data_IF_669365691954
#
_entry.id   IF_669365691954
#
_cell.length_a   1.000
_cell.length_b   1.000
_cell.length_c   1.000
_cell.angle_alpha   90.00
_cell.angle_beta   90.00
_cell.angle_gamma   90.00
#
_symmetry.space_group_name_H-M   'P 1'
#
loop_
_entity.id
_entity.type
_entity.pdbx_description
1 polymer ?
#
# COMPACT_ATOMS: atom_id res chain seq x y z
N UNK A 1 -34.15 -6.66 -46.59
CA UNK A 1 -34.48 -6.61 -45.75
C UNK A 1 -33.93 -7.90 -45.03
N UNK A 2 -32.81 -7.52 -44.21
CA UNK A 2 -32.27 -8.45 -43.60
C UNK A 2 -33.08 -9.52 -42.11
N UNK A 3 -33.04 -10.92 -42.58
CA UNK A 3 -33.73 -11.67 -41.51
C UNK A 3 -32.77 -11.24 -40.54
N UNK A 4 -33.85 -11.02 -39.43
CA UNK A 4 -33.21 -11.09 -38.02
C UNK A 4 -33.55 -12.95 -37.92
N UNK A 5 -32.21 -13.47 -37.41
CA UNK A 5 -32.22 -14.71 -36.75
C UNK A 5 -32.90 -14.58 -35.53
N UNK A 6 -34.17 -15.19 -35.61
CA UNK A 6 -34.59 -15.49 -34.60
C UNK A 6 -34.52 -16.81 -33.29
N UNK A 7 -33.30 -16.17 -32.73
CA UNK A 7 -32.85 -16.93 -31.67
C UNK A 7 -33.92 -17.42 -30.81
N UNK A 8 -33.91 -19.10 -30.46
CA UNK A 8 -34.90 -19.59 -29.39
C UNK A 8 -34.71 -19.18 -28.30
N UNK A 9 -35.52 -18.67 -26.75
CA UNK A 9 -35.42 -17.31 -25.77
C UNK A 9 -34.19 -18.37 -24.75
N UNK A 10 -34.12 -19.72 -25.56
CA UNK A 10 -33.26 -20.62 -24.59
C UNK A 10 -31.62 -20.30 -24.80
N UNK A 11 -31.42 -19.92 -26.50
CA UNK A 11 -29.98 -19.34 -26.98
C UNK A 11 -29.92 -17.95 -26.44
N UNK A 12 -30.68 -17.19 -26.40
CA UNK A 12 -30.42 -15.71 -26.21
C UNK A 12 -30.11 -15.72 -24.71
N UNK A 13 -30.73 -16.80 -23.62
CA UNK A 13 -30.37 -17.24 -21.88
C UNK A 13 -28.95 -17.37 -22.25
N UNK A 14 -28.89 -18.47 -22.84
CA UNK A 14 -27.60 -18.67 -23.26
C UNK A 14 -25.77 -18.01 -23.62
N UNK A 15 -26.40 -17.10 -24.35
CA UNK A 15 -25.67 -16.54 -24.83
C UNK A 15 -25.04 -15.11 -23.75
N UNK A 16 -26.06 -14.81 -22.78
CA UNK A 16 -26.19 -13.85 -22.17
C UNK A 16 -25.28 -14.25 -20.45
N UNK A 17 -25.48 -15.46 -20.45
CA UNK A 17 -24.83 -16.33 -19.44
C UNK A 17 -23.23 -16.01 -20.04
N UNK A 18 -23.25 -17.19 -21.10
CA UNK A 18 -21.92 -16.98 -21.71
C UNK A 18 -21.16 -15.60 -20.99
N UNK A 19 -21.41 -14.27 -21.85
CA UNK A 19 -21.10 -13.19 -21.88
C UNK A 19 -20.99 -12.57 -20.16
N UNK A 20 -21.95 -13.41 -19.60
CA UNK A 20 -21.66 -13.11 -18.00
C UNK A 20 -20.70 -13.59 -17.45
N UNK A 21 -20.34 -14.91 -17.94
CA UNK A 21 -18.82 -15.45 -17.02
C UNK A 21 -17.53 -15.28 -17.78
N UNK A 22 -18.26 -14.19 -19.09
CA UNK A 22 -16.59 -14.35 -19.65
C UNK A 22 -16.26 -12.77 -18.97
N UNK A 23 -17.67 -11.96 -18.71
CA UNK A 23 -17.01 -10.57 -17.92
C UNK A 23 -16.50 -10.63 -16.96
N UNK A 24 -17.39 -11.75 -15.68
CA UNK A 24 -17.12 -12.28 -14.70
C UNK A 24 -15.48 -12.58 -14.70
N UNK A 25 -14.73 -13.08 -15.61
CA UNK A 25 -13.44 -13.41 -15.35
C UNK A 25 -12.69 -12.20 -15.88
N UNK A 26 -13.50 -11.08 -16.51
CA UNK A 26 -12.46 -10.19 -16.61
C UNK A 26 -12.29 -9.25 -15.17
N UNK A 27 -13.00 -9.22 -14.68
CA UNK A 27 -14.10 -8.87 -13.13
C UNK A 27 -12.55 -9.07 -12.47
N UNK A 28 -12.66 -10.35 -12.12
CA UNK A 28 -11.39 -11.26 -11.54
C UNK A 28 -10.31 -10.56 -11.75
N UNK A 29 -9.54 -10.76 -12.98
CA UNK A 29 -8.53 -10.04 -13.58
C UNK A 29 -8.53 -8.75 -12.95
N UNK A 30 -9.45 -7.72 -13.20
CA UNK A 30 -9.42 -6.82 -12.87
C UNK A 30 -9.15 -6.66 -11.26
N UNK A 31 -9.84 -6.75 -10.37
CA UNK A 31 -9.54 -7.08 -8.95
C UNK A 31 -8.44 -7.42 -8.92
N UNK A 32 -7.42 -8.59 -9.21
CA UNK A 32 -6.38 -9.03 -8.65
C UNK A 32 -5.55 -7.86 -8.91
N UNK A 33 -5.36 -6.79 -9.96
CA UNK A 33 -4.54 -6.07 -10.77
C UNK A 33 -4.50 -4.67 -9.35
N UNK A 34 -6.05 -4.87 -8.75
CA UNK A 34 -6.30 -3.70 -7.97
C UNK A 34 -5.46 -3.62 -6.39
N UNK A 35 -5.66 -5.46 -5.98
CA UNK A 35 -5.54 -5.22 -4.57
C UNK A 35 -3.79 -5.26 -4.72
N UNK A 36 -2.96 -6.09 -5.02
CA UNK A 36 -1.70 -5.83 -5.33
C UNK A 36 -0.83 -4.87 -5.05
N UNK A 37 -0.96 -3.83 -5.95
CA UNK A 37 -0.72 -2.60 -6.22
C UNK A 37 -0.47 -1.71 -5.19
N UNK A 38 -2.18 -1.57 -4.38
CA UNK A 38 -1.92 -1.02 -3.02
C UNK A 38 -1.20 -1.50 -1.68
N UNK A 39 -1.08 -2.78 -1.99
CA UNK A 39 -0.69 -3.50 -0.84
C UNK A 39 1.53 -3.18 -1.49
N UNK A 40 1.72 -3.06 -2.84
CA UNK A 40 2.98 -2.80 -2.98
C UNK A 40 3.01 -1.24 -2.86
N UNK A 41 2.12 -0.31 -2.43
CA UNK A 41 2.13 1.57 -2.25
C UNK A 41 2.08 1.93 -0.96
N UNK A 42 1.45 0.92 -0.10
CA UNK A 42 1.33 0.44 1.46
C UNK A 42 2.82 0.27 2.02
N UNK A 43 3.70 -0.79 1.25
CA UNK A 43 5.00 -0.76 1.80
C UNK A 43 5.56 0.03 1.58
N UNK A 44 5.78 0.93 0.10
CA UNK A 44 6.31 1.78 -0.18
C UNK A 44 6.92 3.14 0.63
N UNK A 45 5.08 3.23 1.05
CA UNK A 45 5.04 4.02 1.96
C UNK A 45 5.16 4.15 3.60
N UNK A 46 5.39 3.14 4.32
CA UNK A 46 6.19 2.46 4.95
C UNK A 46 7.79 3.29 5.25
N UNK A 47 8.18 2.35 3.86
CA UNK A 47 9.78 2.32 3.85
C UNK A 47 10.23 4.10 3.45
N UNK A 48 9.32 4.96 3.04
CA UNK A 48 9.45 5.93 3.17
C UNK A 48 9.53 6.65 4.35
N UNK A 49 8.64 6.48 5.25
CA UNK A 49 8.44 6.65 6.48
C UNK A 49 9.94 6.66 7.55
N UNK A 50 10.30 5.06 7.27
CA UNK A 50 11.15 4.92 8.03
C UNK A 50 12.59 5.54 7.55
N UNK A 51 12.51 5.67 6.24
CA UNK A 51 13.95 6.50 5.85
C UNK A 51 14.14 7.58 6.25
N UNK A 52 12.47 8.93 6.20
CA UNK A 52 12.16 9.76 7.27
C UNK A 52 12.49 9.56 8.99
N UNK A 53 12.68 8.61 9.35
CA UNK A 53 13.27 8.31 10.63
C UNK A 53 14.50 8.07 10.83
N UNK A 54 15.05 7.75 10.03
CA UNK A 54 17.02 7.05 9.83
C UNK A 54 17.61 8.82 9.70
N UNK A 55 17.50 9.32 8.64
CA UNK A 55 17.75 10.71 8.65
C UNK A 55 17.60 11.69 9.40
N UNK A 56 16.65 11.42 10.35
CA UNK A 56 16.26 12.44 11.59
C UNK A 56 17.57 11.94 12.81
N UNK A 57 17.50 10.84 13.13
CA UNK A 57 18.75 9.86 13.79
C UNK A 57 19.79 10.73 13.24
N UNK A 58 20.18 10.49 11.78
CA UNK A 58 21.39 10.79 11.38
C UNK A 58 21.90 12.28 11.73
N UNK A 59 20.50 12.84 11.83
CA UNK A 59 20.72 14.77 11.75
C UNK A 59 20.92 14.95 13.18
N UNK A 60 20.55 14.07 14.33
CA UNK A 60 20.80 14.18 15.81
C UNK A 60 22.01 13.71 16.03
N UNK A 61 22.29 12.80 15.74
CA UNK A 61 24.05 12.42 15.74
C UNK A 61 25.30 13.37 15.14
N UNK A 62 24.55 14.27 14.41
CA UNK A 62 25.42 14.96 13.60
C UNK A 62 25.81 16.05 14.60
N UNK A 63 24.40 16.90 15.13
CA UNK A 63 24.04 17.92 15.85
C UNK A 63 24.57 17.60 17.24
N UNK A 64 25.19 16.40 17.89
CA UNK A 64 25.94 15.66 18.83
C UNK A 64 27.08 15.70 18.68
N UNK A 65 27.81 15.56 17.45
CA UNK A 65 29.10 15.59 17.05
C UNK A 65 29.84 16.86 17.29
N UNK A 66 28.64 17.97 16.24
CA UNK A 66 29.26 19.44 16.57
C UNK A 66 29.45 19.94 17.82
N UNK A 67 28.72 19.52 18.58
CA UNK A 67 28.43 20.29 20.28
C UNK A 67 29.86 19.31 20.66
N UNK A 68 29.89 18.50 20.26
CA UNK A 68 31.23 17.92 21.28
C UNK A 68 32.55 18.49 20.75
N UNK A 69 32.59 18.61 19.28
CA UNK A 69 33.69 19.71 18.90
C UNK A 69 33.95 20.83 19.33
N UNK A 70 32.56 21.69 19.79
CA UNK A 70 32.87 23.00 20.23
C UNK A 70 32.70 22.80 21.33
N UNK A 71 32.83 21.90 22.16
CA UNK A 71 33.30 21.60 23.42
C UNK A 71 34.96 21.13 23.32
N UNK A 72 35.25 20.83 22.71
CA UNK A 72 36.65 20.39 22.84
C UNK A 72 37.40 21.81 22.39
N UNK A 73 36.65 23.07 21.66
CA UNK A 73 37.71 23.60 21.30
C UNK A 73 37.49 24.81 22.68
N UNK A 74 36.44 25.04 23.38
CA UNK A 74 36.16 25.59 24.83
C UNK A 74 37.40 24.96 25.61
N UNK A 75 37.96 23.69 25.94
CA UNK A 75 38.66 22.62 26.29
C UNK A 75 40.27 23.58 26.17
N UNK A 76 40.15 23.85 24.77
CA UNK A 76 41.54 24.19 24.20
C UNK A 76 42.02 25.69 24.66
N UNK A 77 40.66 26.44 24.71
CA UNK A 77 40.83 27.72 25.29
C UNK A 77 40.83 28.11 26.54
N UNK A 78 40.33 27.22 27.28
CA UNK A 78 40.58 26.99 28.58
C UNK A 78 41.99 27.03 29.25
N UNK A 79 42.64 25.86 28.62
CA UNK A 79 44.14 25.02 28.42
C UNK A 79 45.03 26.50 28.00
N UNK A 80 44.66 26.93 27.01
CA UNK A 80 45.43 28.90 26.60
C UNK A 80 45.32 29.30 27.51
N UNK A 81 44.39 29.84 28.23
CA UNK A 81 44.07 30.92 29.32
C UNK A 81 44.81 30.45 30.81
N UNK A 82 44.52 29.16 31.24
CA UNK A 82 45.49 28.33 32.38
C UNK A 82 46.45 28.84 32.25
N UNK A 83 47.35 28.23 31.01
CA UNK A 83 48.76 28.40 30.61
C UNK A 83 49.15 30.32 30.65
N UNK A 84 48.41 30.90 30.45
CA UNK A 84 48.70 32.57 30.57
C UNK A 84 48.57 33.20 31.95
N UNK A 85 47.52 32.18 32.50
CA UNK A 85 47.13 33.26 33.87
C UNK A 85 48.61 32.16 34.24
N UNK A 86 49.07 31.23 34.63
CA UNK A 86 50.31 30.40 35.58
C UNK A 86 51.24 31.85 35.15
N UNK A 87 52.06 31.57 33.94
CA UNK A 87 53.05 32.78 33.74
C UNK A 87 53.19 34.12 34.08
N UNK A 88 51.49 34.36 34.36
CA UNK A 88 51.33 36.32 35.08
C UNK A 88 51.45 35.98 36.22
N UNK A 89 51.40 34.56 37.14
CA UNK A 89 51.18 34.19 38.67
C UNK A 89 52.67 34.80 38.73
N UNK A 90 53.79 33.71 37.66
CA UNK A 90 55.19 33.86 38.33
C UNK A 90 55.96 35.22 38.39
N UNK A 91 55.02 36.25 38.00
CA UNK A 91 55.49 37.60 37.96
C UNK A 91 55.27 38.53 38.86
N UNK A 92 53.67 38.10 39.83
CA UNK A 92 53.09 38.98 40.82
C UNK A 92 54.10 38.56 42.28
N UNK A 93 54.46 40.03 42.67
CA UNK A 93 54.72 40.30 43.63
C UNK A 93 53.76 40.62 45.03
N UNK A 94 52.62 40.61 44.38
CA UNK A 94 51.66 41.38 46.06
C UNK A 94 50.36 39.88 45.57
N UNK A 95 50.24 39.88 46.74
CA UNK A 95 49.78 38.70 47.39
C UNK A 95 48.15 38.56 47.22
N UNK A 96 47.50 39.76 46.79
CA UNK A 96 46.28 39.93 46.65
C UNK A 96 45.91 39.85 45.06
N UNK A 97 46.94 39.81 44.34
CA UNK A 97 47.12 39.73 42.96
C UNK A 97 47.17 38.28 42.67
N UNK A 98 48.08 37.83 43.15
CA UNK A 98 48.29 36.33 43.18
C UNK A 98 47.08 35.86 43.47
N UNK A 99 46.59 35.81 44.43
CA UNK A 99 44.87 34.97 44.92
C UNK A 99 44.01 35.24 43.99
N UNK A 100 43.66 36.26 43.34
CA UNK A 100 42.99 36.85 42.14
C UNK A 100 43.32 35.56 41.15
N UNK A 101 44.61 35.50 40.24
CA UNK A 101 45.20 34.95 39.72
C UNK A 101 45.22 33.21 39.74
N UNK A 102 44.72 32.79 41.07
CA UNK A 102 44.80 31.16 41.08
C UNK A 102 43.50 31.09 41.38
N UNK A 103 42.32 32.34 42.25
CA UNK A 103 40.83 31.85 41.27
C UNK A 103 40.43 31.82 39.82
N UNK A 104 40.89 32.77 38.82
CA UNK A 104 40.78 32.89 37.49
C UNK A 104 41.56 31.27 37.05
N UNK A 105 42.72 30.66 37.63
CA UNK A 105 42.67 29.43 37.42
C UNK A 105 41.62 28.78 37.39
N UNK A 106 41.68 28.51 38.88
CA UNK A 106 40.22 27.47 38.90
C UNK A 106 38.96 27.23 38.71
N UNK A 107 38.86 28.76 38.35
CA UNK A 107 37.53 28.49 37.16
C UNK A 107 37.89 28.19 35.73
N UNK A 108 38.72 28.12 35.22
CA UNK A 108 39.05 27.67 34.12
C UNK A 108 39.17 26.59 33.87
N UNK A 109 39.94 25.34 34.64
CA UNK A 109 40.26 24.32 35.45
C UNK A 109 38.79 23.41 35.57
N UNK A 110 38.12 24.34 36.18
CA UNK A 110 36.27 23.90 36.53
C UNK A 110 35.49 23.85 35.38
N UNK A 111 35.86 24.63 34.36
CA UNK A 111 34.95 25.00 33.22
C UNK A 111 35.70 23.79 31.89
N UNK A 112 36.85 23.57 32.37
CA UNK A 112 37.56 22.54 31.27
C UNK A 112 37.14 21.06 31.88
N UNK A 113 36.78 20.91 33.31
CA UNK A 113 36.38 19.42 33.12
C UNK A 113 34.82 19.29 33.55
N UNK A 114 34.12 20.62 33.29
CA UNK A 114 33.04 20.51 32.85
C UNK A 114 32.65 20.14 31.12
N UNK A 115 33.32 20.64 30.13
CA UNK A 115 33.11 20.25 29.12
C UNK A 115 33.95 18.94 29.22
N UNK A 116 34.47 18.75 29.52
CA UNK A 116 34.90 17.01 29.65
C UNK A 116 33.78 16.28 30.20
N UNK A 117 33.03 16.39 30.63
CA UNK A 117 31.90 15.79 31.65
C UNK A 117 31.27 16.16 30.31
N UNK A 118 30.77 16.94 29.97
CA UNK A 118 29.85 17.41 28.46
C UNK A 118 30.19 16.21 27.50
N UNK A 119 31.34 15.82 26.87
CA UNK A 119 31.93 15.15 25.88
C UNK A 119 31.64 14.15 26.19
N UNK A 120 31.66 13.46 27.96
CA UNK A 120 31.23 12.24 27.89
C UNK A 120 30.01 11.30 27.76
N UNK A 121 28.98 12.36 28.20
CA UNK A 121 27.82 12.19 28.20
C UNK A 121 27.18 12.22 26.93
N UNK A 122 27.81 13.22 25.68
CA UNK A 122 27.31 13.02 24.63
C UNK A 122 27.96 11.77 23.77
N UNK A 123 29.31 11.76 24.27
CA UNK A 123 29.56 10.11 23.64
C UNK A 123 28.74 8.95 23.83
N UNK A 124 28.12 9.01 24.87
CA UNK A 124 27.10 8.10 25.46
C UNK A 124 25.99 8.12 25.02
N UNK A 125 25.29 9.22 24.38
CA UNK A 125 23.94 9.74 23.36
C UNK A 125 24.46 9.49 22.35
N UNK A 126 25.18 9.08 21.35
CA UNK A 126 25.81 9.41 20.33
C UNK A 126 25.78 7.33 20.10
N UNK A 127 26.38 6.78 21.11
CA UNK A 127 26.31 5.47 21.00
C UNK A 127 24.95 4.67 21.11
N UNK A 128 24.17 5.26 21.63
CA UNK A 128 22.96 4.69 22.24
C UNK A 128 21.96 4.97 20.99
N UNK A 129 21.96 6.33 20.16
CA UNK A 129 21.38 6.39 18.95
C UNK A 129 21.83 5.90 17.71
N UNK A 130 23.35 5.71 17.80
CA UNK A 130 23.87 4.33 16.38
C UNK A 130 23.38 3.35 16.44
N UNK A 131 23.27 2.82 17.69
CA UNK A 131 22.62 1.63 18.13
C UNK A 131 21.38 1.45 17.31
N UNK A 132 20.35 2.53 17.74
CA UNK A 132 19.17 2.52 17.37
C UNK A 132 19.17 2.94 15.49
N UNK A 133 20.19 3.72 15.08
CA UNK A 133 20.35 3.53 14.11
C UNK A 133 20.44 2.36 13.15
N UNK A 134 21.49 1.72 13.89
CA UNK A 134 21.41 0.30 13.48
C UNK A 134 20.56 -1.07 12.85
N UNK A 135 19.44 -0.41 14.05
CA UNK A 135 18.31 -1.51 14.00
C UNK A 135 17.29 -0.98 12.72
N UNK A 136 17.28 0.71 13.02
CA UNK A 136 16.33 0.83 11.83
C UNK A 136 16.68 0.24 10.40
N UNK A 137 18.18 0.77 10.44
CA UNK A 137 18.96 0.38 9.18
C UNK A 137 18.61 -1.43 8.49
N UNK A 138 18.76 -2.08 9.93
CA UNK A 138 18.38 -3.42 9.40
C UNK A 138 17.04 -4.27 9.32
N UNK A 139 15.78 -3.18 10.10
CA UNK A 139 14.29 -3.12 9.51
C UNK A 139 14.09 -2.75 8.36
N UNK A 140 14.28 -1.06 8.24
CA UNK A 140 14.48 -0.94 6.46
C UNK A 140 14.99 -2.07 5.23
N UNK A 141 15.89 -2.46 5.77
CA UNK A 141 16.45 -3.59 4.20
C UNK A 141 15.87 -4.64 4.29
N UNK A 142 15.23 -5.25 5.84
CA UNK A 142 14.75 -6.26 5.34
C UNK A 142 12.97 -5.74 5.06
N UNK A 143 12.50 -5.02 4.82
CA UNK A 143 11.07 -4.35 4.20
C UNK A 143 11.45 -4.44 2.86
N UNK A 144 12.46 -3.24 2.46
CA UNK A 144 13.03 -3.29 1.01
C UNK A 144 13.64 -4.87 0.38
N UNK A 145 14.13 -5.53 0.73
CA UNK A 145 13.97 -7.61 0.00
C UNK A 145 12.15 -7.65 0.25
N UNK A 146 11.56 -7.41 1.39
CA UNK A 146 10.20 -8.11 0.76
C UNK A 146 9.24 -7.21 0.08
N UNK A 147 9.31 -6.21 -0.09
CA UNK A 147 9.34 -5.12 -1.38
C UNK A 147 9.52 -5.51 -2.92
N UNK A 148 10.74 -5.73 -2.72
CA UNK A 148 11.68 -6.20 -3.63
C UNK A 148 10.89 -7.91 -4.96
N UNK A 149 10.74 -8.33 -3.69
CA UNK A 149 10.00 -9.86 -3.90
C UNK A 149 8.48 -9.66 -4.22
N UNK A 150 7.93 -8.58 -3.40
CA UNK A 150 6.45 -8.55 -3.84
C UNK A 150 6.05 -7.29 -5.47
N UNK A 151 7.34 -6.85 -5.77
CA UNK A 151 7.26 -6.05 -7.25
C UNK A 151 7.43 -7.26 -8.22
N UNK A 152 8.44 -8.01 -7.66
CA UNK A 152 8.74 -8.93 -8.99
C UNK A 152 7.59 -10.24 -9.05
N UNK A 153 7.12 -10.42 -8.04
CA UNK A 153 5.68 -11.14 -8.52
C UNK A 153 4.31 -10.22 -9.09
N UNK A 154 4.34 -9.21 -8.62
CA UNK A 154 3.39 -8.01 -9.42
C UNK A 154 3.43 -8.39 -10.68
N UNK A 155 4.75 -7.98 -10.92
CA UNK A 155 5.52 -7.68 -12.48
C UNK A 155 5.14 -9.35 -13.18
N UNK A 156 4.96 -10.07 -12.45
CA UNK A 156 4.95 -11.40 -13.13
C UNK A 156 3.09 -11.42 -13.16
N UNK A 157 2.69 -11.14 -12.21
CA UNK A 157 1.08 -11.25 -12.00
C UNK A 157 0.38 -10.59 -13.42
N UNK A 158 1.02 -9.53 -12.95
CA UNK A 158 0.84 -8.07 -14.47
C UNK A 158 0.79 -8.60 -15.56
N UNK A 159 2.09 -9.40 -16.10
CA UNK A 159 2.21 -9.81 -17.29
C UNK A 159 1.71 -10.98 -17.76
N UNK A 160 0.76 -11.72 -16.93
CA UNK A 160 0.25 -13.62 -16.78
C UNK A 160 -0.98 -12.91 -17.58
N UNK A 161 -1.69 -11.75 -16.28
CA UNK A 161 -3.27 -11.74 -16.29
C UNK A 161 -3.23 -10.31 -17.81
N UNK A 162 -2.55 -9.27 -18.21
CA UNK A 162 -2.50 -8.93 -19.67
C UNK A 162 -2.56 -9.61 -20.77
N UNK A 163 -2.47 -10.65 -20.80
CA UNK A 163 -2.77 -11.68 -21.78
C UNK A 163 -4.24 -12.27 -21.83
N UNK A 164 -4.03 -12.69 -20.21
CA UNK A 164 -5.54 -13.62 -19.85
C UNK A 164 -7.05 -12.53 -20.05
N UNK A 165 -5.93 -11.01 -19.91
CA UNK A 165 -7.15 -10.18 -20.30
C UNK A 165 -7.31 -9.52 -21.72
N UNK A 166 -6.29 -9.70 -22.71
CA UNK A 166 -6.62 -9.62 -23.92
C UNK A 166 -7.54 -10.76 -24.62
N UNK A 167 -7.08 -11.94 -24.33
CA UNK A 167 -7.79 -13.09 -24.38
C UNK A 167 -9.17 -12.97 -24.14
N UNK A 168 -9.62 -12.73 -22.85
CA UNK A 168 -10.99 -12.50 -22.28
C UNK A 168 -11.48 -11.19 -23.06
N UNK A 169 -11.13 -10.10 -23.18
CA UNK A 169 -11.65 -8.99 -24.10
C UNK A 169 -12.22 -9.28 -25.58
N UNK A 170 -11.25 -10.03 -26.37
CA UNK A 170 -12.02 -10.66 -27.54
C UNK A 170 -12.68 -11.44 -27.59
N UNK A 171 -12.93 -12.69 -26.55
CA UNK A 171 -14.14 -13.61 -26.33
C UNK A 171 -15.10 -12.81 -25.82
N UNK A 172 -15.12 -11.71 -25.17
CA UNK A 172 -16.20 -10.84 -24.79
C UNK A 172 -16.67 -10.09 -26.15
N UNK A 173 -16.37 -9.66 -26.97
CA UNK A 173 -16.29 -8.82 -28.17
C UNK A 173 -17.20 -9.85 -28.77
N UNK A 174 -17.01 -11.32 -28.70
CA UNK A 174 -16.90 -12.22 -30.26
C UNK A 174 -18.50 -12.57 -29.31
N UNK A 175 -18.73 -12.45 -27.57
CA UNK A 175 -20.09 -13.34 -27.55
C UNK A 175 -21.08 -12.07 -27.32
N UNK A 176 -20.62 -11.08 -27.42
CA UNK A 176 -21.76 -9.80 -27.54
C UNK A 176 -22.23 -9.72 -29.03
N UNK A 177 -21.52 -10.08 -30.26
CA UNK A 177 -22.41 -10.20 -31.31
C UNK A 177 -23.23 -11.42 -31.24
N UNK A 178 -23.04 -12.30 -30.33
CA UNK A 178 -24.21 -13.43 -30.41
C UNK A 178 -25.40 -13.33 -29.80
N UNK A 179 -25.67 -12.12 -28.91
CA UNK A 179 -26.47 -11.24 -27.98
C UNK A 179 -27.27 -10.41 -28.59
N UNK A 180 -28.31 -10.35 -28.48
CA UNK A 180 -29.85 -9.71 -28.95
C UNK A 180 -29.42 -8.50 -28.52
N UNK A 181 -29.04 -7.20 -29.57
CA UNK A 181 -29.13 -5.80 -28.93
C UNK A 181 -30.07 -4.87 -28.06
N UNK A 182 -31.32 -5.62 -27.90
CA UNK A 182 -31.89 -5.08 -26.77
C UNK A 182 -31.70 -5.79 -25.46
N UNK A 183 -31.60 -6.76 -25.63
CA UNK A 183 -30.97 -7.24 -24.21
C UNK A 183 -29.46 -6.79 -23.85
N UNK A 184 -28.44 -7.05 -24.85
CA UNK A 184 -27.32 -6.15 -24.77
C UNK A 184 -27.42 -5.12 -23.81
N UNK A 185 -28.22 -4.10 -24.14
CA UNK A 185 -28.75 -2.66 -23.54
C UNK A 185 -28.86 -3.20 -22.05
N UNK A 186 -30.07 -3.59 -22.31
CA UNK A 186 -30.40 -4.11 -20.67
C UNK A 186 -29.35 -4.89 -19.56
N UNK A 187 -28.31 -5.68 -19.96
CA UNK A 187 -27.17 -6.41 -19.49
C UNK A 187 -26.51 -5.12 -19.24
N UNK A 188 -25.93 -4.29 -20.25
CA UNK A 188 -24.63 -3.04 -20.59
C UNK A 188 -25.19 -2.00 -18.78
N UNK A 189 -26.68 -1.67 -19.16
CA UNK A 189 -27.33 -0.76 -17.91
C UNK A 189 -27.21 -1.32 -16.80
N UNK A 190 -27.27 -3.10 -16.18
CA UNK A 190 -27.23 -3.64 -15.02
C UNK A 190 -25.75 -3.92 -14.49
N UNK A 191 -24.98 -4.45 -15.08
CA UNK A 191 -23.89 -4.01 -14.87
C UNK A 191 -23.28 -2.90 -14.23
N UNK A 192 -23.45 -1.88 -15.28
CA UNK A 192 -22.85 -0.61 -14.79
C UNK A 192 -23.63 0.23 -13.58
N UNK A 193 -25.30 -0.49 -13.12
CA UNK A 193 -25.36 0.35 -11.93
C UNK A 193 -25.19 -0.50 -10.88
N UNK A 194 -24.38 -2.02 -10.75
CA UNK A 194 -24.12 -2.41 -9.60
C UNK A 194 -22.63 -2.65 -9.52
N UNK A 195 -21.95 -2.80 -8.04
CA UNK A 195 -20.86 -2.74 -8.44
C UNK A 195 -19.98 -4.05 -8.22
N UNK A 196 -21.08 -5.12 -8.42
CA UNK A 196 -20.63 -6.50 -8.34
C UNK A 196 -20.51 -6.88 -10.37
N UNK A 197 -20.77 -5.77 -11.06
CA UNK A 197 -20.86 -6.81 -12.52
C UNK A 197 -21.93 -7.59 -12.70
N UNK A 198 -22.74 -8.46 -11.97
CA UNK A 198 -23.46 -9.31 -11.85
C UNK A 198 -24.61 -8.70 -12.38
N UNK A 199 -25.06 -9.32 -13.86
CA UNK A 199 -26.19 -8.58 -14.76
C UNK A 199 -27.30 -9.85 -14.97
N UNK A 200 -26.50 -11.22 -14.97
CA UNK A 200 -27.48 -12.57 -15.29
C UNK A 200 -27.02 -13.08 -13.92
N UNK A 201 -27.98 -13.83 -13.28
CA UNK A 201 -28.08 -14.82 -12.19
C UNK A 201 -28.62 -15.44 -12.20
N UNK A 202 -28.47 -16.55 -11.49
CA UNK A 202 -28.83 -18.32 -11.06
C UNK A 202 -30.25 -18.08 -10.16
N UNK A 203 -31.06 -18.71 -9.89
CA UNK A 203 -31.93 -18.86 -8.65
C UNK A 203 -31.87 -19.95 -8.20
N UNK A 204 -30.70 -19.47 -6.79
CA UNK A 204 -30.32 -20.91 -5.68
C UNK A 204 -31.34 -20.63 -4.86
N UNK A 205 -31.39 -21.38 -4.34
CA UNK A 205 -32.36 -22.26 -3.03
C UNK A 205 -33.30 -20.86 -3.02
N UNK A 206 -34.58 -21.36 -4.61
CA UNK A 206 -35.46 -20.16 -4.40
C UNK A 206 -35.75 -18.45 -4.17
N UNK A 207 -34.31 -17.87 -4.34
CA UNK A 207 -33.79 -16.96 -4.13
C UNK A 207 -32.85 -16.47 -5.80
N UNK A 208 -33.33 -15.01 -5.78
CA UNK A 208 -32.29 -14.01 -7.23
C UNK A 208 -30.92 -14.71 -6.27
N UNK A 209 -30.06 -14.69 -6.77
CA UNK A 209 -28.64 -15.07 -6.66
C UNK A 209 -27.71 -13.65 -6.06
N UNK A 210 -28.66 -12.90 -7.10
CA UNK A 210 -27.79 -11.35 -6.85
C UNK A 210 -28.02 -10.51 -5.75
N UNK A 211 -29.67 -10.65 -5.17
CA UNK A 211 -29.80 -10.15 -4.33
C UNK A 211 -30.61 -10.84 -2.81
N UNK A 212 -30.34 -11.96 -3.08
CA UNK A 212 -30.84 -12.99 -2.21
C UNK A 212 -32.55 -13.04 -1.70
N UNK A 213 -33.59 -12.06 -2.88
CA UNK A 213 -34.78 -12.12 -2.21
C UNK A 213 -35.25 -13.36 -3.21
N UNK A 214 -36.32 -13.86 -2.21
CA UNK A 214 -36.61 -15.27 -2.63
C UNK A 214 -37.98 -14.34 -4.03
N UNK A 215 -37.76 -15.72 -4.50
CA UNK A 215 -38.68 -15.78 -5.78
C UNK A 215 -40.01 -16.65 -5.99
N UNK A 216 -40.88 -16.08 -6.02
CA UNK A 216 -42.40 -17.22 -5.69
C UNK A 216 -42.33 -18.13 -6.69
N UNK A 217 -42.89 -19.82 -6.20
CA UNK A 217 -42.98 -20.84 -6.61
C UNK A 217 -43.34 -20.86 -8.14
N UNK A 218 -44.19 -19.96 -8.66
CA UNK A 218 -45.04 -19.39 -10.16
C UNK A 218 -43.66 -19.53 -11.07
N UNK A 219 -43.15 -18.18 -10.30
CA UNK A 219 -41.90 -17.80 -11.32
C UNK A 219 -40.78 -18.81 -11.42
N UNK A 220 -40.18 -19.22 -10.28
CA UNK A 220 -39.68 -20.41 -10.53
C UNK A 220 -39.38 -21.55 -11.63
N UNK A 221 -40.58 -22.08 -11.86
CA UNK A 221 -41.45 -22.75 -13.14
C UNK A 221 -41.31 -22.06 -14.03
N UNK A 222 -41.79 -21.11 -14.45
CA UNK A 222 -41.59 -20.11 -15.36
C UNK A 222 -39.81 -20.09 -15.90
N UNK A 223 -39.20 -20.43 -15.15
CA UNK A 223 -37.28 -19.71 -15.35
C UNK A 223 -36.83 -21.09 -15.55
N UNK A 224 -37.54 -22.06 -15.06
CA UNK A 224 -36.90 -23.48 -15.19
C UNK A 224 -37.52 -23.98 -16.61
N UNK A 225 -38.99 -23.59 -17.25
CA UNK A 225 -39.25 -23.80 -18.61
C UNK A 225 -38.37 -22.82 -19.97
N UNK A 226 -37.71 -22.18 -19.37
CA UNK A 226 -36.90 -21.09 -20.33
C UNK A 226 -37.78 -20.87 -21.39
N UNK A 227 -38.87 -20.27 -21.20
CA UNK A 227 -39.80 -19.71 -22.18
C UNK A 227 -39.82 -18.36 -22.27
N UNK A 228 -39.67 -17.22 -21.79
CA UNK A 228 -39.35 -16.41 -21.70
C UNK A 228 -38.08 -15.46 -21.00
N UNK A 229 -36.93 -14.24 -21.41
CA UNK A 229 -36.03 -13.67 -20.09
C UNK A 229 -36.93 -13.33 -19.50
N UNK A 230 -36.72 -13.79 -17.65
CA UNK A 230 -37.15 -13.18 -16.68
C UNK A 230 -36.60 -12.01 -16.32
N UNK A 231 -36.85 -11.18 -15.34
CA UNK A 231 -36.05 -10.66 -14.60
C UNK A 231 -36.30 -10.21 -12.96
N UNK A 232 -35.48 -10.27 -12.38
CA UNK A 232 -35.94 -10.15 -10.57
C UNK A 232 -36.59 -8.70 -10.20
N UNK A 233 -37.84 -8.55 -9.31
CA UNK A 233 -38.74 -7.93 -9.34
C UNK A 233 -37.84 -6.38 -8.42
N UNK A 234 -36.91 -7.34 -7.33
CA UNK A 234 -36.54 -6.36 -6.51
C UNK A 234 -35.44 -6.04 -7.15
N UNK A 235 -34.05 -6.59 -7.91
CA UNK A 235 -33.03 -5.60 -8.19
C UNK A 235 -32.73 -5.90 -9.83
N UNK A 236 -34.05 -6.32 -10.37
CA UNK A 236 -34.20 -6.03 -12.34
C UNK A 236 -32.94 -6.65 -12.72
N UNK A 237 -31.91 -7.49 -12.11
CA UNK A 237 -31.20 -8.53 -12.93
C UNK A 237 -31.67 -9.54 -13.73
N UNK A 238 -31.36 -9.67 -14.44
CA UNK A 238 -31.62 -11.37 -15.56
C UNK A 238 -31.65 -12.31 -14.74
N UNK A 239 -32.71 -13.22 -14.71
CA UNK A 239 -32.45 -14.35 -14.07
C UNK A 239 -32.63 -15.88 -15.09
N UNK A 240 -31.48 -16.47 -14.57
CA UNK A 240 -31.18 -17.76 -15.28
C UNK A 240 -31.87 -18.95 -14.56
N UNK A 241 -32.02 -20.30 -15.50
CA UNK A 241 -32.07 -21.25 -14.48
C UNK A 241 -30.48 -21.80 -14.18
N UNK A 242 -30.45 -22.50 -13.12
CA UNK A 242 -29.38 -22.88 -12.44
C UNK A 242 -28.63 -24.27 -13.46
N UNK A 243 -29.19 -24.90 -13.77
CA UNK A 243 -28.82 -25.92 -14.65
C UNK A 243 -28.26 -25.40 -15.91
N UNK A 244 -29.46 -24.63 -16.71
CA UNK A 244 -28.07 -23.41 -18.16
C UNK A 244 -27.11 -22.61 -17.51
N UNK A 245 -27.28 -22.45 -16.23
CA UNK A 245 -26.25 -21.10 -15.76
C UNK A 245 -24.71 -22.21 -15.59
N UNK A 246 -25.17 -23.23 -15.03
CA UNK A 246 -23.88 -24.26 -14.25
C UNK A 246 -23.27 -24.86 -15.82
N UNK A 247 -24.19 -25.27 -17.11
CA UNK A 247 -24.16 -25.95 -17.96
C UNK A 247 -22.84 -24.99 -19.10
N UNK A 248 -22.49 -23.87 -18.59
CA UNK A 248 -21.83 -23.09 -19.56
C UNK A 248 -19.98 -22.76 -18.41
N UNK A 249 -19.15 -23.62 -18.81
CA UNK A 249 -18.29 -23.38 -18.39
C UNK A 249 -17.32 -22.49 -19.61
N UNK A 250 -16.82 -21.15 -18.65
CA UNK A 250 -15.88 -20.37 -19.52
C UNK A 250 -14.58 -21.07 -19.21
N UNK A 251 -13.38 -21.80 -20.41
CA UNK A 251 -12.33 -21.98 -19.34
C UNK A 251 -10.90 -20.98 -19.80
#
# INVERSE_FOLDING_TARGET
MASVKEFSVEEKLLSLVRLQKIDCKLDEVQILKGELPMEVKDLEDEIEGLHARQVRVEEEINGIQEFIEQKKEAIKEAQALINKYEKQSENVKNSREFEAINKEIEMQQLEEKLCEKHIKDATEEIAEKARQLDLAKKAVAAKESNLAAKKAELEKIISETDKEEKEYNVMAADARQHVDERLLVSYDRIRKNYRNGLAVVPVERDSCGGCFHAIPPQKQSEIRLRKKVMVCENCGRILADTDLYDSMEVK
#
